data_IF_280800778555
#
_entry.id   IF_280800778555
#
_cell.length_a   1.000
_cell.length_b   1.000
_cell.length_c   1.000
_cell.angle_alpha   90.00
_cell.angle_beta   90.00
_cell.angle_gamma   90.00
#
_symmetry.space_group_name_H-M   'P 1'
#
loop_
_entity.id
_entity.type
_entity.pdbx_description
1 polymer ?
#
# COMPACT_ATOMS: atom_id res chain seq x y z
N UNK A 1 3.12 -3.06 37.02
CA UNK A 1 3.05 -2.20 36.20
C UNK A 1 2.57 -2.74 35.09
N UNK A 2 1.58 -2.27 34.26
CA UNK A 2 0.91 -2.32 32.81
C UNK A 2 2.46 -2.46 31.55
N UNK A 3 2.82 -3.52 31.48
CA UNK A 3 3.86 -3.79 29.98
C UNK A 3 3.63 -2.61 28.64
N UNK A 4 3.91 -1.63 28.39
CA UNK A 4 3.52 -0.81 27.23
C UNK A 4 3.21 -2.00 26.34
N UNK A 5 1.86 -1.94 25.51
CA UNK A 5 1.55 -2.90 24.44
C UNK A 5 2.79 -2.82 22.95
N UNK A 6 3.32 -1.75 22.91
CA UNK A 6 4.52 -1.60 21.73
C UNK A 6 5.88 -2.38 21.75
N UNK A 7 5.68 -3.28 23.39
CA UNK A 7 6.89 -4.23 23.40
C UNK A 7 6.61 -5.39 22.97
N UNK A 8 5.23 -5.61 22.01
CA UNK A 8 5.10 -6.91 21.73
C UNK A 8 5.71 -6.86 19.73
N UNK A 9 5.44 -5.85 19.44
CA UNK A 9 6.52 -5.25 18.10
C UNK A 9 8.14 -5.71 18.51
N UNK A 10 8.04 -4.74 19.54
CA UNK A 10 9.71 -5.07 20.19
C UNK A 10 10.59 -6.59 20.48
N UNK A 11 9.54 -7.49 21.10
CA UNK A 11 9.88 -8.60 21.22
C UNK A 11 9.82 -9.55 20.39
N UNK A 12 8.99 -9.01 18.81
CA UNK A 12 9.02 -9.68 17.60
C UNK A 12 10.20 -9.35 16.61
N UNK A 13 10.03 -8.24 16.72
CA UNK A 13 12.03 -7.59 16.52
C UNK A 13 12.97 -8.76 17.17
N UNK A 14 13.22 -9.01 18.61
CA UNK A 14 13.89 -9.52 19.25
C UNK A 14 13.65 -11.40 18.84
N UNK A 15 13.04 -11.51 18.78
CA UNK A 15 12.70 -13.37 18.10
C UNK A 15 12.77 -13.25 16.66
N UNK A 16 12.58 -12.33 16.02
CA UNK A 16 13.68 -12.26 14.25
C UNK A 16 15.34 -12.54 14.87
N UNK A 17 15.80 -11.44 15.33
CA UNK A 17 17.22 -11.48 15.83
C UNK A 17 17.69 -13.01 16.37
N UNK A 18 16.90 -13.07 17.40
CA UNK A 18 17.75 -14.60 18.06
C UNK A 18 17.35 -15.94 17.67
N UNK A 19 16.28 -15.80 16.95
CA UNK A 19 15.69 -17.19 16.24
C UNK A 19 15.64 -17.21 14.44
N UNK A 20 15.61 -16.23 14.08
CA UNK A 20 15.58 -15.83 12.86
C UNK A 20 16.22 -17.08 11.58
N UNK A 21 15.84 -17.53 11.28
CA UNK A 21 16.70 -18.48 9.85
C UNK A 21 16.89 -17.12 8.23
N UNK A 22 18.00 -17.29 7.76
CA UNK A 22 18.90 -16.60 7.25
C UNK A 22 17.86 -17.34 5.85
N UNK A 23 16.98 -16.49 4.92
CA UNK A 23 16.54 -16.76 3.71
C UNK A 23 17.29 -15.79 2.49
N UNK A 24 17.33 -16.20 1.09
CA UNK A 24 17.68 -15.35 -0.01
C UNK A 24 16.15 -14.48 0.02
N UNK A 25 16.05 -13.65 -0.28
CA UNK A 25 14.76 -12.96 -1.10
C UNK A 25 14.96 -12.36 -2.72
N UNK A 26 13.72 -11.83 -3.37
CA UNK A 26 13.63 -11.62 -4.22
C UNK A 26 14.38 -10.35 -4.29
N UNK A 27 14.81 -9.52 -3.96
CA UNK A 27 15.28 -8.39 -4.07
C UNK A 27 16.52 -8.30 -4.01
N UNK A 28 17.18 -10.15 -3.74
CA UNK A 28 18.46 -10.57 -3.55
C UNK A 28 19.58 -9.67 -2.25
N UNK A 29 18.97 -8.88 -1.27
CA UNK A 29 19.48 -8.75 0.13
C UNK A 29 19.65 -9.25 1.07
N UNK A 30 18.87 -10.65 1.28
CA UNK A 30 18.71 -11.32 2.15
C UNK A 30 18.21 -11.15 2.87
N UNK A 31 17.31 -11.77 4.22
CA UNK A 31 16.35 -11.57 5.29
C UNK A 31 16.98 -12.57 6.23
N UNK A 32 16.21 -12.16 7.62
CA UNK A 32 16.39 -13.15 8.71
C UNK A 32 14.72 -13.41 8.73
N UNK A 33 13.93 -14.50 9.33
CA UNK A 33 12.73 -14.53 9.35
C UNK A 33 12.11 -15.54 9.87
N UNK A 34 11.49 -15.77 11.10
CA UNK A 34 10.26 -16.50 11.39
C UNK A 34 9.14 -16.36 11.22
N UNK A 35 8.62 -18.06 11.06
CA UNK A 35 7.48 -18.25 10.58
C UNK A 35 6.49 -18.15 11.59
N UNK A 36 4.74 -17.76 11.18
CA UNK A 36 3.55 -18.16 12.33
C UNK A 36 3.87 -16.92 13.38
N UNK A 37 4.09 -15.83 13.51
CA UNK A 37 3.79 -15.23 14.94
C UNK A 37 2.04 -13.93 14.82
N UNK A 38 1.77 -13.98 16.22
CA UNK A 38 0.86 -12.75 16.00
C UNK A 38 1.31 -12.11 17.43
N UNK A 39 0.75 -10.97 17.35
CA UNK A 39 0.61 -9.89 18.04
C UNK A 39 -0.92 -9.23 17.74
N UNK A 40 -1.06 -8.47 19.71
CA UNK A 40 -2.54 -7.80 19.72
C UNK A 40 -2.53 -6.56 20.38
N UNK A 41 -3.43 -5.77 19.56
CA UNK A 41 -3.35 -4.34 20.15
C UNK A 41 -4.80 -4.08 20.54
N UNK A 42 -4.89 -4.07 22.23
CA UNK A 42 -6.12 -3.55 22.41
C UNK A 42 -6.50 -1.64 22.60
N UNK A 43 -6.97 -1.47 21.59
CA UNK A 43 -7.33 0.18 21.00
C UNK A 43 -7.96 0.88 22.09
N UNK A 44 -8.45 0.38 23.25
CA UNK A 44 -9.17 1.13 24.25
C UNK A 44 -8.01 1.58 25.18
N UNK A 45 -6.74 1.22 24.70
CA UNK A 45 -5.26 1.55 25.64
C UNK A 45 -4.43 2.75 24.98
N UNK A 46 -5.16 3.07 23.60
CA UNK A 46 -4.90 4.07 23.07
C UNK A 46 -4.48 3.74 21.51
N UNK A 47 -4.08 4.46 20.37
CA UNK A 47 -3.60 4.14 19.03
C UNK A 47 -2.24 3.60 19.13
N UNK A 48 -2.01 2.68 18.84
CA UNK A 48 -0.52 1.68 18.31
C UNK A 48 0.21 2.25 17.62
N UNK A 49 0.61 3.32 17.94
CA UNK A 49 2.20 4.28 16.90
C UNK A 49 3.21 4.16 18.01
N UNK A 50 4.03 4.01 17.34
CA UNK A 50 5.37 3.18 17.89
C UNK A 50 6.06 4.61 18.39
N UNK A 51 6.36 4.39 19.79
CA UNK A 51 7.51 5.57 20.14
C UNK A 51 8.79 5.85 20.23
N UNK A 52 9.21 5.09 20.44
CA UNK A 52 10.39 4.15 19.80
C UNK A 52 11.36 4.89 18.90
N UNK A 53 10.36 4.98 17.83
CA UNK A 53 10.96 5.58 16.61
C UNK A 53 9.88 6.23 15.77
N UNK A 54 10.64 7.35 15.36
CA UNK A 54 9.18 8.61 14.70
C UNK A 54 8.81 7.72 13.83
N UNK A 55 7.35 7.85 13.37
CA UNK A 55 6.64 7.09 12.81
C UNK A 55 6.13 8.35 11.66
N UNK A 56 6.32 8.17 10.16
CA UNK A 56 5.97 8.91 9.05
C UNK A 56 4.33 9.06 8.91
N UNK A 57 3.58 9.40 9.85
CA UNK A 57 1.87 9.52 10.64
C UNK A 57 1.24 9.87 9.19
N UNK A 58 1.87 11.44 8.56
CA UNK A 58 0.82 11.80 7.13
C UNK A 58 0.76 11.13 6.09
N UNK A 59 1.79 10.05 5.97
CA UNK A 59 2.16 9.29 5.08
C UNK A 59 0.59 7.70 5.10
N UNK A 60 0.95 7.24 6.64
CA UNK A 60 -0.55 6.41 6.59
C UNK A 60 -1.76 6.90 6.47
N UNK A 61 -2.41 8.27 6.63
CA UNK A 61 -3.32 8.59 6.89
C UNK A 61 -3.78 9.02 5.14
N UNK A 62 -3.09 9.91 4.54
CA UNK A 62 -3.21 9.96 2.87
C UNK A 62 -3.43 8.63 2.13
N UNK A 63 -2.25 7.14 3.02
CA UNK A 63 -2.58 6.36 2.40
C UNK A 63 -3.80 5.75 1.89
N UNK A 64 -4.22 5.38 3.26
CA UNK A 64 -5.19 4.72 3.69
C UNK A 64 -6.55 5.36 3.50
N UNK A 65 -6.95 7.00 3.24
CA UNK A 65 -7.82 7.65 2.53
C UNK A 65 -7.80 7.61 1.18
N UNK A 66 -6.61 6.98 0.35
CA UNK A 66 -6.75 6.89 -1.35
C UNK A 66 -6.79 5.36 -0.97
N UNK A 67 -6.49 4.65 -0.46
CA UNK A 67 -7.28 3.41 -0.53
C UNK A 67 -8.54 3.05 -0.14
N UNK A 68 -9.04 3.56 0.74
CA UNK A 68 -10.88 3.94 1.05
C UNK A 68 -11.49 4.74 -0.17
N UNK A 69 -10.72 5.65 -0.94
CA UNK A 69 -11.22 6.59 -2.14
C UNK A 69 -11.56 5.08 -3.27
N UNK A 70 -10.88 4.05 -3.19
CA UNK A 70 -10.69 2.98 -4.21
C UNK A 70 -9.75 3.71 -5.60
N UNK A 71 -8.83 4.97 -5.27
CA UNK A 71 -8.08 5.16 -6.12
C UNK A 71 -7.16 4.42 -6.71
N UNK A 72 -6.38 4.63 -7.79
CA UNK A 72 -5.06 3.71 -8.48
C UNK A 72 -4.15 5.16 -8.44
N UNK A 73 -4.34 5.91 -9.08
CA UNK A 73 -3.86 7.17 -9.26
C UNK A 73 -2.56 7.55 -7.94
N UNK A 74 -1.58 7.95 -8.38
CA UNK A 74 -0.32 8.53 -7.52
C UNK A 74 -0.87 10.24 -7.32
N UNK A 75 -1.65 10.63 -8.22
CA UNK A 75 -1.76 12.13 -8.24
C UNK A 75 -1.82 12.83 -6.99
N UNK A 76 -3.01 12.11 -6.15
CA UNK A 76 -3.77 12.35 -4.89
C UNK A 76 -2.76 12.39 -3.82
N UNK A 77 -1.72 11.42 -3.77
CA UNK A 77 -0.28 11.18 -2.80
C UNK A 77 0.36 12.17 -2.40
N UNK A 78 0.52 12.65 -4.65
CA UNK A 78 1.34 13.44 -4.73
C UNK A 78 1.36 14.93 -4.24
N UNK A 79 -0.25 15.14 -4.55
CA UNK A 79 -0.64 16.87 -3.86
C UNK A 79 -0.59 16.77 -2.25
N UNK A 80 -0.87 15.54 -1.79
CA UNK A 80 -0.36 15.43 -0.12
C UNK A 80 0.91 15.41 0.17
N UNK A 81 1.96 15.38 -0.56
CA UNK A 81 3.41 15.32 -0.29
C UNK A 81 3.62 13.71 0.78
N UNK A 82 3.07 12.87 -0.39
CA UNK A 82 3.32 11.64 0.33
C UNK A 82 4.12 10.98 -0.85
N UNK A 83 4.95 10.39 -1.20
CA UNK A 83 5.80 10.13 -1.99
C UNK A 83 5.70 8.49 -1.69
N UNK A 84 5.60 7.61 -0.93
CA UNK A 84 5.84 6.23 -0.77
C UNK A 84 5.52 5.40 -2.21
N UNK A 85 5.22 5.74 -2.96
CA UNK A 85 4.44 4.82 -4.08
C UNK A 85 5.08 5.41 -5.40
N UNK A 86 5.90 6.93 -5.14
CA UNK A 86 6.63 7.04 -6.93
C UNK A 86 7.24 6.55 -7.65
N UNK A 87 8.47 5.77 -7.27
CA UNK A 87 9.60 4.54 -7.50
C UNK A 87 8.50 3.07 -8.51
N UNK A 88 7.38 3.40 -8.49
CA UNK A 88 6.48 2.46 -9.15
C UNK A 88 6.07 2.95 -10.71
N UNK A 89 5.58 3.82 -10.95
CA UNK A 89 4.91 4.57 -12.14
C UNK A 89 5.93 5.09 -12.40
N UNK A 90 6.95 5.53 -11.43
CA UNK A 90 7.97 6.07 -12.62
C UNK A 90 9.10 5.01 -13.63
N UNK A 91 9.35 3.77 -12.60
CA UNK A 91 9.65 2.75 -13.23
C UNK A 91 9.01 2.29 -14.71
N UNK A 92 7.72 2.38 -14.06
CA UNK A 92 6.98 2.04 -15.35
C UNK A 92 7.00 2.89 -16.54
N UNK A 93 7.38 4.67 -16.15
CA UNK A 93 7.34 5.31 -17.20
C UNK A 93 8.73 5.27 -17.90
N UNK A 94 9.85 5.35 -17.37
CA UNK A 94 10.90 4.70 -17.64
C UNK A 94 10.68 3.87 -18.65
N UNK A 95 10.84 2.74 -18.39
CA UNK A 95 10.49 1.16 -19.21
C UNK A 95 9.60 1.69 -20.35
N UNK A 96 8.87 1.99 -20.54
CA UNK A 96 7.84 2.14 -21.59
C UNK A 96 8.14 3.32 -22.47
N UNK A 97 9.07 4.35 -21.82
CA UNK A 97 9.48 5.02 -22.53
C UNK A 97 11.12 5.53 -23.26
N UNK A 98 12.16 4.13 -22.69
CA UNK A 98 12.92 3.56 -23.18
C UNK A 98 12.58 2.82 -24.26
N UNK A 99 12.10 1.83 -24.47
CA UNK A 99 11.33 0.55 -25.54
C UNK A 99 10.91 1.54 -26.81
N UNK A 100 10.52 3.17 -26.78
CA UNK A 100 9.90 3.43 -27.99
C UNK A 100 10.93 4.22 -28.77
N UNK A 101 11.67 4.81 -28.50
CA UNK A 101 12.81 5.37 -28.88
C UNK A 101 14.13 4.84 -29.21
N UNK A 102 14.50 3.96 -30.61
CA UNK A 102 15.70 3.53 -30.84
C UNK A 102 16.83 4.82 -31.57
N UNK A 103 15.71 5.99 -31.91
CA UNK A 103 16.82 6.72 -32.58
C UNK A 103 16.37 8.15 -32.01
N UNK A 104 16.05 8.47 -30.99
CA UNK A 104 15.54 10.14 -30.45
C UNK A 104 16.42 10.38 -29.10
N UNK A 105 16.76 11.67 -29.07
CA UNK A 105 17.39 12.46 -27.95
C UNK A 105 16.26 12.79 -27.30
N UNK A 106 14.92 12.11 -26.43
CA UNK A 106 14.47 12.07 -25.75
C UNK A 106 14.59 12.13 -24.85
N UNK A 107 14.86 13.21 -23.22
CA UNK A 107 15.54 13.32 -21.60
C UNK A 107 14.74 12.71 -21.34
N UNK A 108 15.13 11.70 -20.62
CA UNK A 108 14.25 10.83 -19.53
C UNK A 108 13.86 11.71 -18.16
N UNK A 109 12.84 12.17 -18.28
CA UNK A 109 12.45 12.88 -17.11
C UNK A 109 13.35 12.27 -15.94
N UNK A 110 13.70 12.95 -14.82
CA UNK A 110 14.48 12.96 -13.59
C UNK A 110 13.19 12.39 -13.10
N UNK A 111 13.42 11.69 -11.70
CA UNK A 111 11.78 11.38 -11.08
C UNK A 111 11.03 12.16 -10.08
N UNK A 112 12.31 13.77 -10.05
CA UNK A 112 11.26 14.86 -9.15
C UNK A 112 11.00 15.63 -10.74
N UNK A 113 11.34 15.64 -11.74
CA UNK A 113 10.41 16.42 -12.70
C UNK A 113 8.73 15.74 -13.30
N UNK A 114 9.20 14.42 -13.03
CA UNK A 114 8.38 13.23 -12.92
C UNK A 114 6.99 13.57 -12.52
N UNK A 115 7.32 13.43 -11.13
CA UNK A 115 6.28 13.79 -9.83
C UNK A 115 5.80 15.52 -10.47
N UNK A 116 6.74 16.31 -10.57
CA UNK A 116 5.93 17.61 -10.55
C UNK A 116 4.82 17.17 -12.07
N UNK A 117 5.51 16.72 -12.88
CA UNK A 117 4.44 16.89 -14.37
C UNK A 117 2.88 15.89 -14.00
N UNK A 118 3.33 14.82 -12.83
CA UNK A 118 2.11 13.84 -12.80
C UNK A 118 1.26 15.64 -11.48
N UNK A 119 2.18 16.69 -10.68
CA UNK A 119 0.73 17.52 -9.83
C UNK A 119 -0.02 18.04 -11.17
N UNK A 120 0.62 18.68 -11.73
CA UNK A 120 0.48 19.83 -13.06
C UNK A 120 -0.51 19.17 -14.14
N UNK A 121 0.18 17.91 -14.46
CA UNK A 121 -0.80 17.56 -15.89
C UNK A 121 -1.43 16.47 -15.80
N UNK A 122 -3.02 16.40 -15.75
CA UNK A 122 -4.09 15.74 -15.29
C UNK A 122 -4.03 14.55 -16.44
N UNK A 123 -3.62 15.17 -17.76
CA UNK A 123 -3.62 13.71 -18.94
C UNK A 123 -2.39 12.53 -18.55
N UNK A 124 -1.31 13.27 -18.48
CA UNK A 124 -0.18 12.64 -18.18
C UNK A 124 0.10 11.80 -16.97
N UNK A 125 -0.97 12.48 -15.98
CA UNK A 125 -0.79 11.82 -14.68
C UNK A 125 -2.19 10.90 -14.81
N UNK A 126 -3.36 10.71 -15.38
CA UNK A 126 -4.18 9.68 -16.39
C UNK A 126 -3.34 8.49 -16.64
N UNK A 127 -2.14 8.77 -17.80
CA UNK A 127 -1.40 7.90 -18.33
C UNK A 127 -0.32 6.85 -17.50
N UNK A 128 0.35 7.89 -17.21
CA UNK A 128 1.45 7.48 -16.11
C UNK A 128 1.63 7.85 -14.45
N UNK A 129 0.53 8.13 -13.88
CA UNK A 129 0.44 7.70 -12.24
C UNK A 129 -0.65 6.34 -11.57
N UNK A 130 -0.94 5.91 -12.96
CA UNK A 130 -1.95 4.90 -12.40
C UNK A 130 -1.37 3.57 -12.23
N UNK A 131 -1.31 3.25 -11.15
CA UNK A 131 -0.77 1.71 -10.68
C UNK A 131 -1.25 0.54 -10.68
N UNK A 132 -2.43 0.28 -11.37
CA UNK A 132 -3.57 -0.09 -11.94
C UNK A 132 -4.24 -0.85 -10.41
N UNK A 133 -4.48 -2.35 -10.49
CA UNK A 133 -5.61 -2.65 -9.15
C UNK A 133 -4.79 -2.98 -8.12
N UNK A 134 -4.85 -1.81 -7.48
CA UNK A 134 -3.55 -1.79 -5.83
C UNK A 134 -5.00 -2.10 -4.88
N UNK A 135 -4.24 -1.95 -3.96
CA UNK A 135 -5.16 -2.45 -2.88
C UNK A 135 -6.79 -1.34 -2.60
N UNK A 136 -6.95 -0.20 -3.15
CA UNK A 136 -7.98 0.89 -3.13
C UNK A 136 -8.64 0.09 -4.26
N UNK A 137 -8.22 -0.01 -5.10
CA UNK A 137 -8.84 -0.49 -6.78
C UNK A 137 -9.91 -2.34 -6.65
N UNK A 138 -9.08 -3.37 -5.67
CA UNK A 138 -9.29 -4.15 -5.31
C UNK A 138 -10.64 -4.00 -4.09
N UNK A 139 -10.68 -3.46 -3.15
CA UNK A 139 -11.56 -2.67 -2.09
C UNK A 139 -12.79 -2.17 -2.44
N UNK A 140 -12.72 -1.06 -3.59
CA UNK A 140 -13.90 -0.70 -4.14
C UNK A 140 -14.61 -1.12 -5.25
N UNK A 141 -13.84 -1.83 -6.00
CA UNK A 141 -14.01 -1.78 -7.34
C UNK A 141 -13.58 -2.86 -7.90
N UNK A 142 -13.64 -4.08 -7.33
CA UNK A 142 -13.15 -5.67 -7.96
C UNK A 142 -14.00 -5.96 -9.01
N UNK A 143 -13.28 -6.56 -9.55
CA UNK A 143 -13.94 -7.16 -11.03
C UNK A 143 -14.41 -8.52 -11.07
N UNK A 144 -15.54 -8.82 -10.82
CA UNK A 144 -15.43 -10.21 -10.76
C UNK A 144 -15.24 -10.63 -12.47
N UNK A 145 -15.42 -12.41 -12.18
CA UNK A 145 -14.77 -12.87 -13.70
C UNK A 145 -16.13 -12.56 -14.93
N UNK A 146 -17.74 -12.27 -14.14
CA UNK A 146 -18.78 -12.50 -14.92
C UNK A 146 -18.73 -10.72 -15.13
N UNK A 147 -17.90 -9.75 -15.03
CA UNK A 147 -17.81 -8.42 -14.91
C UNK A 147 -18.75 -7.67 -14.28
N UNK A 148 -19.09 -8.08 -12.97
CA UNK A 148 -20.03 -7.36 -11.82
C UNK A 148 -19.14 -6.37 -10.76
N UNK A 149 -19.01 -5.30 -10.74
CA UNK A 149 -18.28 -4.39 -9.92
C UNK A 149 -18.39 -4.83 -8.75
N UNK A 150 -17.78 -5.37 -7.27
CA UNK A 150 -17.83 -5.53 -6.02
C UNK A 150 -17.39 -4.37 -5.15
N UNK A 151 -18.21 -4.14 -4.91
CA UNK A 151 -17.26 -2.89 -3.05
C UNK A 151 -17.28 -4.14 -1.93
N UNK A 152 -16.26 -4.25 -1.91
CA UNK A 152 -16.38 -5.27 -0.26
C UNK A 152 -16.20 -4.41 1.04
N UNK A 153 -15.82 -2.85 0.86
CA UNK A 153 -15.88 -1.77 1.95
C UNK A 153 -16.97 -2.14 2.66
N UNK A 154 -17.56 -1.52 1.07
CA UNK A 154 -19.40 -1.21 1.41
C UNK A 154 -20.38 -2.30 1.96
N UNK A 155 -20.29 -3.81 1.17
CA UNK A 155 -20.61 -4.62 1.55
C UNK A 155 -19.92 -5.15 3.37
N UNK A 156 -19.04 -4.92 4.00
CA UNK A 156 -18.35 -5.41 5.58
C UNK A 156 -19.08 -4.25 6.05
N UNK A 157 -19.05 -2.87 5.86
CA UNK A 157 -19.95 -1.86 6.69
C UNK A 157 -21.53 -1.62 6.59
N UNK A 158 -22.00 -2.32 5.66
CA UNK A 158 -23.27 -2.82 5.69
C UNK A 158 -23.92 -3.82 6.73
N UNK A 159 -22.85 -4.90 6.74
CA UNK A 159 -22.75 -5.89 7.50
C UNK A 159 -22.88 -6.36 8.83
N UNK A 160 -21.64 -4.95 8.98
CA UNK A 160 -21.57 -4.41 9.93
C UNK A 160 -22.99 -3.97 11.06
N UNK A 161 -23.71 -3.11 10.09
CA UNK A 161 -24.36 -2.32 10.43
C UNK A 161 -25.95 -3.79 11.02
N UNK A 162 -26.09 -4.67 9.48
CA UNK A 162 -27.81 -5.30 9.74
C UNK A 162 -27.28 -6.33 10.23
N UNK A 163 -26.24 -6.98 10.54
CA UNK A 163 -25.69 -8.71 11.14
C UNK A 163 -24.29 -9.01 11.59
N UNK A 164 -24.18 -7.82 13.24
CA UNK A 164 -22.46 -7.58 13.39
C UNK A 164 -22.32 -9.14 13.84
N UNK A 165 -22.16 -10.13 14.43
CA UNK A 165 -22.60 -11.59 14.76
C UNK A 165 -21.85 -12.44 13.55
N UNK A 166 -21.96 -11.70 11.95
CA UNK A 166 -21.55 -12.44 10.99
C UNK A 166 -20.23 -12.46 11.10
N UNK A 167 -19.98 -14.02 11.30
CA UNK A 167 -18.15 -14.56 10.76
C UNK A 167 -18.17 -14.49 8.90
N UNK A 168 -18.44 -13.82 8.48
CA UNK A 168 -18.15 -13.67 7.63
C UNK A 168 -18.03 -12.21 6.52
N UNK A 169 -17.93 -10.95 7.99
CA UNK A 169 -17.37 -10.15 7.16
C UNK A 169 -15.88 -9.98 7.38
N UNK A 170 -15.91 -10.04 5.37
CA UNK A 170 -13.82 -9.93 5.50
C UNK A 170 -14.16 -9.46 3.90
N UNK A 171 -12.89 -8.94 3.76
CA UNK A 171 -12.73 -7.81 2.90
C UNK A 171 -11.48 -8.95 1.88
N UNK A 172 -11.00 -9.13 0.30
CA UNK A 172 -10.23 -10.03 0.07
C UNK A 172 -9.25 -9.03 -0.92
N UNK A 173 -8.23 -9.20 -1.15
CA UNK A 173 -6.89 -9.13 -2.29
C UNK A 173 -7.01 -10.32 -3.05
N UNK A 174 -7.39 -10.32 -3.97
CA UNK A 174 -7.40 -11.47 -5.26
C UNK A 174 -7.48 -10.82 -7.17
N UNK A 175 -5.99 -11.20 -7.50
CA UNK A 175 -6.29 -11.41 -8.83
C UNK A 175 -7.80 -12.63 -9.49
N UNK A 176 -8.47 -11.67 -10.12
CA UNK A 176 -9.17 -12.64 -10.73
C UNK A 176 -8.44 -13.55 -11.83
N UNK A 177 -8.14 -14.82 -11.44
CA UNK A 177 -7.52 -15.83 -11.68
C UNK A 177 -7.80 -16.51 -12.95
#
# INVERSE_FOLDING_TARGET
>A
MKTHPEYQYLNLLKDILEHGLYKNDRTKTGTYSVFGRQIRFDLSQGFPLLTTKKVFLRGIIHELLWFLKGDGNIKYLVHHNVHIWDEWPYRYYRENTVSSDFNNNNTILTQQEFIEKIKTDNDFAKKWGNLGPVYGVQWRHWQSPKGEKIDQIAQAIDQINRNPNSRRIRCFFGSSV
#
